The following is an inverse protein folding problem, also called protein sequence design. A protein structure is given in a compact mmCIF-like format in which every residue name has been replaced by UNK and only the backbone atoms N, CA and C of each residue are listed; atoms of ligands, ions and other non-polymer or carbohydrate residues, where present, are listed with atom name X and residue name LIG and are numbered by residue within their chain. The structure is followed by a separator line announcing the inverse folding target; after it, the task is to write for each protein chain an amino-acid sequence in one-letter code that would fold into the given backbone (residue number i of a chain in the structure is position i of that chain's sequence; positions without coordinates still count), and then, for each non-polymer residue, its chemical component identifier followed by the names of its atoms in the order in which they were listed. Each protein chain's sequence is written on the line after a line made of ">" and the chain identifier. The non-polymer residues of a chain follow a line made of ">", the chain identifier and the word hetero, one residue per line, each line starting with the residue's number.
data_IF_686666436609
#
_entry.id   IF_686666436609
#
_cell.length_a   1.000
_cell.length_b   1.000
_cell.length_c   1.000
_cell.angle_alpha   90.00
_cell.angle_beta   90.00
_cell.angle_gamma   90.00
#
_symmetry.space_group_name_H-M   'P 1'
#
loop_
_entity.id
_entity.type
_entity.pdbx_description
1 polymer ?
#
# COMPACT_ATOMS: atom_id res chain seq x y z
N UNK A 1 -23.39 3.31 -10.07
CA UNK A 1 -22.33 2.61 -10.11
C UNK A 1 -21.06 3.47 -9.39
N UNK A 2 -20.64 2.92 -8.39
CA UNK A 2 -19.78 3.49 -7.37
C UNK A 2 -18.43 4.07 -8.80
N UNK A 3 -18.18 5.16 -8.56
CA UNK A 3 -17.08 5.79 -8.90
C UNK A 3 -15.65 5.84 -8.53
N UNK A 4 -14.83 5.31 -9.20
CA UNK A 4 -13.52 5.50 -8.49
C UNK A 4 -12.32 6.19 -9.42
N UNK A 5 -11.45 6.80 -8.80
CA UNK A 5 -10.36 8.17 -9.29
C UNK A 5 -9.04 7.22 -8.73
N UNK A 6 -8.12 6.69 -9.30
CA UNK A 6 -6.67 6.59 -9.21
C UNK A 6 -6.14 7.82 -8.67
N UNK A 7 -5.14 7.54 -7.65
CA UNK A 7 -4.09 8.52 -7.26
C UNK A 7 -2.67 7.72 -8.08
N UNK A 8 -1.46 8.91 -8.51
CA UNK A 8 -0.51 8.21 -9.07
C UNK A 8 0.22 7.20 -7.68
N UNK A 9 0.46 5.75 -8.47
CA UNK A 9 1.25 5.52 -8.04
C UNK A 9 2.91 5.34 -7.94
N UNK A 10 2.67 5.27 -6.28
CA UNK A 10 4.54 5.54 -5.66
C UNK A 10 5.09 4.46 -6.16
N UNK A 11 6.58 4.77 -6.30
CA UNK A 11 7.63 3.60 -7.14
C UNK A 11 8.53 4.11 -6.29
N UNK A 12 9.41 2.74 -5.34
CA UNK A 12 10.93 2.97 -4.72
C UNK A 12 11.33 1.70 -4.88
N UNK A 13 12.47 1.46 -4.86
CA UNK A 13 13.41 0.51 -4.81
C UNK A 13 14.60 1.17 -4.46
N UNK A 14 14.85 -0.34 -3.45
CA UNK A 14 16.01 -0.38 -2.16
C UNK A 14 16.44 -1.37 -2.68
N UNK A 15 17.97 -1.61 -2.38
CA UNK A 15 19.34 -2.53 -2.51
C UNK A 15 20.10 -2.68 -0.93
N UNK A 16 19.80 -3.36 -0.62
CA UNK A 16 20.66 -3.61 0.78
C UNK A 16 20.35 -4.58 2.25
N UNK A 17 20.86 -4.76 3.42
CA UNK A 17 20.72 -5.67 4.10
C UNK A 17 19.48 -4.94 5.04
N UNK A 18 18.22 -6.03 5.08
CA UNK A 18 17.04 -5.79 5.72
C UNK A 18 16.27 -7.04 6.30
N UNK A 19 15.79 -7.36 7.17
CA UNK A 19 14.84 -8.03 7.67
C UNK A 19 13.18 -8.02 7.13
N UNK A 20 13.16 -8.91 5.95
CA UNK A 20 12.13 -8.83 5.09
C UNK A 20 10.48 -9.25 6.17
N UNK A 21 10.57 -10.00 7.39
CA UNK A 21 9.71 -10.68 7.90
C UNK A 21 9.18 -8.87 8.88
N UNK A 22 10.13 -8.16 8.85
CA UNK A 22 9.90 -7.29 10.20
C UNK A 22 9.69 -6.17 9.05
N UNK A 23 10.05 -5.85 7.86
CA UNK A 23 9.44 -5.06 6.67
C UNK A 23 8.28 -4.94 6.28
N UNK A 24 7.52 -6.61 6.63
CA UNK A 24 6.33 -7.18 5.97
C UNK A 24 4.97 -7.10 7.19
N UNK A 25 5.53 -6.89 8.55
CA UNK A 25 4.73 -6.83 9.80
C UNK A 25 4.61 -4.99 9.80
N UNK A 26 5.41 -4.79 9.70
CA UNK A 26 5.40 -3.30 9.90
C UNK A 26 4.05 -2.59 9.08
N UNK A 27 4.11 -3.45 7.76
CA UNK A 27 2.91 -2.65 6.76
C UNK A 27 1.55 -3.12 7.30
N UNK A 28 1.77 -4.15 7.74
CA UNK A 28 0.34 -4.96 8.36
C UNK A 28 0.04 -3.98 9.65
N UNK A 29 1.09 -3.85 10.69
CA UNK A 29 0.71 -3.03 11.75
C UNK A 29 0.42 -1.68 11.45
N UNK A 30 0.62 -1.45 10.08
CA UNK A 30 0.36 0.44 9.19
C UNK A 30 -0.67 -0.07 9.18
N UNK A 31 -1.50 -0.96 8.81
CA UNK A 31 -2.61 -0.92 7.67
C UNK A 31 -3.87 -0.91 9.49
N UNK A 32 -3.44 -1.90 10.18
CA UNK A 32 -4.42 -1.71 11.44
C UNK A 32 -4.08 -0.34 12.09
N UNK A 33 -3.06 0.21 12.52
CA UNK A 33 -3.29 1.60 13.68
C UNK A 33 -3.45 2.42 12.78
N UNK A 34 -4.05 2.62 10.84
CA UNK A 34 -4.56 3.46 10.73
C UNK A 34 -5.69 2.73 9.97
N UNK A 35 -6.27 2.09 11.01
CA UNK A 35 -7.98 1.67 10.96
C UNK A 35 -8.22 1.15 9.34
N UNK A 36 -7.32 0.71 8.83
CA UNK A 36 -7.90 -0.05 7.68
C UNK A 36 -8.48 -1.42 7.80
N UNK A 37 -9.36 -2.19 7.29
CA UNK A 37 -10.08 -3.53 7.00
C UNK A 37 -8.93 -3.75 5.94
N UNK A 38 -8.42 -4.80 6.11
CA UNK A 38 -7.47 -5.88 5.60
C UNK A 38 -8.13 -6.75 4.89
N UNK A 39 -8.52 -6.82 3.44
CA UNK A 39 -9.72 -7.75 2.90
C UNK A 39 -8.38 -8.84 2.67
N UNK A 40 -7.28 -9.02 2.61
CA UNK A 40 -6.23 -9.83 2.02
C UNK A 40 -5.09 -9.65 2.47
N UNK A 41 -4.64 -10.50 3.18
CA UNK A 41 -3.32 -11.04 3.49
C UNK A 41 -2.45 -11.78 2.70
N UNK A 42 -1.35 -11.36 2.43
CA UNK A 42 -0.77 -11.87 0.93
C UNK A 42 -1.12 -13.15 0.35
N UNK A 43 -0.93 -13.28 -1.43
CA UNK A 43 -0.33 -13.67 -1.60
C UNK A 43 1.06 -14.08 -1.86
N UNK A 44 1.19 -15.05 -1.41
CA UNK A 44 3.12 -15.58 -1.25
C UNK A 44 3.18 -16.21 -2.66
N UNK A 45 4.00 -15.51 -3.62
CA UNK A 45 4.96 -15.95 -4.62
C UNK A 45 6.56 -16.27 -4.34
N UNK A 46 6.52 -17.45 -3.70
CA UNK A 46 7.81 -17.54 -3.90
C UNK A 46 8.55 -18.67 -5.39
N UNK A 47 9.49 -17.97 -6.01
CA UNK A 47 10.11 -18.52 -7.19
C UNK A 47 10.99 -20.12 -6.24
N UNK A 48 11.08 -21.22 -6.86
CA UNK A 48 12.17 -22.06 -6.29
C UNK A 48 13.53 -21.24 -6.14
N UNK A 49 14.58 -21.32 -5.59
CA UNK A 49 16.07 -20.79 -5.55
C UNK A 49 16.49 -21.24 -7.16
N UNK A 50 16.84 -19.89 -7.62
CA UNK A 50 17.82 -19.75 -9.07
C UNK A 50 19.48 -19.51 -8.65
N UNK A 51 19.76 -19.60 -9.40
CA UNK A 51 21.17 -19.52 -9.06
C UNK A 51 21.93 -17.85 -8.25
N UNK A 52 20.63 -17.10 -9.06
CA UNK A 52 20.75 -15.76 -8.67
C UNK A 52 20.66 -15.50 -7.24
N UNK A 53 19.43 -16.33 -6.44
CA UNK A 53 18.67 -16.33 -5.35
C UNK A 53 17.11 -16.15 -5.21
N UNK A 54 16.60 -16.01 -3.77
CA UNK A 54 14.88 -16.10 -3.80
C UNK A 54 14.69 -14.91 -3.90
N UNK A 55 13.46 -15.15 -4.88
CA UNK A 55 12.56 -14.21 -5.13
C UNK A 55 10.70 -14.03 -4.24
N UNK A 56 10.79 -13.26 -3.85
CA UNK A 56 9.29 -13.11 -3.12
C UNK A 56 8.59 -11.82 -3.32
N UNK A 57 7.27 -12.05 -3.55
CA UNK A 57 5.76 -11.34 -3.62
C UNK A 57 5.08 -11.48 -2.76
N UNK A 58 5.01 -10.11 -2.46
CA UNK A 58 4.04 -9.61 -1.10
C UNK A 58 2.98 -9.02 -1.37
N UNK A 59 1.64 -8.91 -1.74
CA UNK A 59 0.77 -7.99 -2.32
C UNK A 59 -0.25 -7.95 -0.69
N UNK A 60 -0.67 -6.57 -0.18
CA UNK A 60 -1.73 -6.57 1.12
C UNK A 60 -2.57 -5.38 0.21
N UNK A 61 -3.95 -5.45 0.67
CA UNK A 61 -4.68 -4.44 0.05
C UNK A 61 -5.89 -4.12 1.35
N UNK A 62 -5.79 -3.13 1.83
CA UNK A 62 -6.70 -2.12 2.57
C UNK A 62 -7.57 -1.43 1.99
N UNK A 63 -8.71 -1.73 2.59
CA UNK A 63 -9.74 -0.42 2.34
C UNK A 63 -10.24 0.19 3.91
N UNK A 64 -10.13 1.55 3.93
CA UNK A 64 -10.81 2.56 5.02
C UNK A 64 -12.07 3.42 4.24
N UNK A 65 -12.82 2.92 4.82
CA UNK A 65 -14.18 4.00 5.16
C UNK A 65 -13.93 5.13 5.52
N UNK A 66 -13.96 6.28 5.03
CA UNK A 66 -13.84 7.38 4.98
C UNK A 66 -15.19 8.13 5.57
N UNK A 67 -16.08 8.27 4.61
CA UNK A 67 -17.17 8.46 5.04
C UNK A 67 -18.49 8.05 4.55
N UNK A 68 -19.77 8.12 4.76
CA UNK A 68 -20.84 7.14 4.07
C UNK A 68 -20.99 7.25 2.48
N UNK A 69 -20.23 8.23 1.84
CA UNK A 69 -19.69 8.16 0.69
C UNK A 69 -18.54 7.48 0.18
N UNK A 70 -17.50 8.51 0.46
CA UNK A 70 -15.70 8.12 0.15
C UNK A 70 -15.63 6.21 1.07
N UNK A 71 -15.04 5.55 0.15
CA UNK A 71 -13.92 5.03 0.63
C UNK A 71 -13.00 4.97 -0.02
N UNK A 72 -11.56 5.12 0.94
CA UNK A 72 -10.02 4.92 0.57
C UNK A 72 -9.53 3.17 0.48
N UNK A 73 -8.51 2.85 -0.69
CA UNK A 73 -8.27 1.92 -1.24
C UNK A 73 -7.20 2.31 -0.94
N UNK A 74 -5.32 1.08 -0.21
CA UNK A 74 -4.49 1.32 -0.19
C UNK A 74 -3.58 -0.13 -0.82
N UNK A 75 -3.26 -0.16 -1.95
CA UNK A 75 -2.75 -1.23 -2.20
C UNK A 75 -1.60 -1.00 -2.47
N UNK A 76 -0.38 -2.10 -1.75
CA UNK A 76 1.14 -1.96 -1.63
C UNK A 76 1.40 -3.49 -2.18
N UNK A 77 2.71 -3.35 -2.87
CA UNK A 77 3.03 -4.27 -3.84
C UNK A 77 4.76 -4.72 -3.32
N UNK A 78 5.31 -5.83 -2.81
CA UNK A 78 6.84 -5.84 -2.19
C UNK A 78 7.22 -6.87 -3.02
N UNK A 79 8.21 -6.81 -3.85
CA UNK A 79 8.70 -7.32 -4.79
C UNK A 79 10.13 -7.32 -4.61
N UNK A 80 10.40 -8.43 -4.00
CA UNK A 80 12.28 -8.68 -2.94
C UNK A 80 12.76 -9.68 -4.27
N UNK A 81 13.84 -9.31 -4.65
CA UNK A 81 14.95 -9.91 -5.71
C UNK A 81 16.01 -10.48 -5.18
N UNK A 82 16.75 -11.33 -5.29
CA UNK A 82 18.14 -12.13 -5.29
C UNK A 82 17.98 -12.34 -3.43
N UNK A 83 16.90 -11.98 -2.70
CA UNK A 83 17.19 -12.37 -1.19
C UNK A 83 18.58 -14.03 -0.80
N UNK A 84 19.24 -13.58 0.21
CA UNK A 84 20.41 -13.93 0.22
C UNK A 84 20.10 -14.36 1.75
N UNK A 85 19.81 -15.00 2.71
CA UNK A 85 20.12 -15.14 4.20
C UNK A 85 21.92 -14.86 4.42
N UNK A 86 22.00 -13.53 5.61
CA UNK A 86 23.12 -13.85 6.18
C UNK A 86 23.14 -13.23 7.82
N UNK A 87 23.98 -13.87 8.87
CA UNK A 87 23.94 -13.82 9.67
C UNK A 87 25.39 -12.14 10.22
N UNK A 88 24.50 -11.51 11.26
CA UNK A 88 25.40 -10.30 11.00
C UNK A 88 25.49 -10.29 12.65
N UNK A 89 27.02 -9.87 13.28
CA UNK A 89 27.32 -9.50 14.77
C UNK A 89 27.27 -8.80 15.08
N UNK A 90 25.93 -7.95 15.79
CA UNK A 90 25.92 -6.52 16.02
C UNK A 90 25.60 -6.90 17.58
N UNK A 91 27.22 -5.98 18.61
CA UNK A 91 26.81 -5.81 20.15
C UNK A 91 26.61 -7.16 20.49
N UNK A 92 28.01 -8.16 19.97
CA UNK A 92 27.91 -9.60 20.28
C UNK A 92 26.56 -10.34 20.36
N UNK A 93 25.25 -10.22 19.80
CA UNK A 93 24.66 -10.91 19.12
C UNK A 93 24.22 -11.02 17.57
N UNK A 94 24.24 -12.09 17.56
CA UNK A 94 23.39 -12.42 15.77
C UNK A 94 22.28 -12.02 15.44
N UNK A 95 22.22 -11.33 14.57
CA UNK A 95 20.99 -10.96 13.88
C UNK A 95 21.20 -11.35 12.19
N UNK A 96 20.30 -12.02 12.22
CA UNK A 96 19.57 -12.88 10.69
C UNK A 96 19.23 -11.62 9.72
N UNK A 97 19.64 -11.59 8.77
CA UNK A 97 19.11 -10.71 7.89
C UNK A 97 18.80 -11.04 6.55
N UNK A 98 18.25 -10.33 5.63
CA UNK A 98 18.06 -10.76 4.12
C UNK A 98 19.41 -9.55 3.31
N UNK A 99 20.18 -10.09 2.59
CA UNK A 99 20.85 -9.36 1.67
C UNK A 99 19.60 -9.47 0.13
N UNK A 100 19.62 -8.55 -0.55
CA UNK A 100 18.93 -8.34 -1.50
C UNK A 100 18.47 -6.89 -2.30
N UNK A 101 17.37 -6.75 -3.19
CA UNK A 101 16.71 -5.35 -3.68
C UNK A 101 15.19 -5.95 -3.58
N UNK A 102 14.90 -4.79 -3.56
CA UNK A 102 12.89 -4.79 -3.23
C UNK A 102 12.78 -3.35 -3.90
N UNK A 103 11.68 -4.10 -4.86
CA UNK A 103 10.83 -2.91 -5.53
C UNK A 103 9.20 -2.65 -4.62
N UNK A 104 9.29 -1.17 -4.25
CA UNK A 104 7.89 -0.81 -3.87
C UNK A 104 6.82 -0.32 -4.71
N UNK A 105 5.94 -0.88 -4.54
CA UNK A 105 4.46 -0.22 -5.53
C UNK A 105 3.87 -0.15 -4.19
N UNK A 106 3.11 1.28 -4.84
CA UNK A 106 1.77 1.74 -3.53
C UNK A 106 0.87 2.63 -4.60
N UNK A 107 0.06 2.05 -4.31
CA UNK A 107 -1.43 2.00 -5.31
C UNK A 107 -2.54 2.84 -4.71
N UNK A 108 -3.01 3.94 -4.88
CA UNK A 108 -4.00 4.57 -4.30
C UNK A 108 -5.45 4.68 -5.34
N UNK A 109 -7.01 4.13 -4.15
CA UNK A 109 -8.16 4.65 -5.28
C UNK A 109 -9.02 4.83 -4.26
N UNK A 110 -9.16 5.68 -4.50
CA UNK A 110 -10.65 6.69 -4.22
C UNK A 110 -11.78 6.11 -4.83
N UNK A 111 -12.93 5.58 -3.84
CA UNK A 111 -14.28 5.55 -4.33
C UNK A 111 -15.48 5.76 -4.03
N UNK A 112 -16.12 6.78 -5.29
CA UNK A 112 -17.28 7.33 -4.59
C UNK A 112 -18.54 6.93 -4.93
N UNK A 113 -19.43 6.85 -4.00
CA UNK A 113 -20.77 5.99 -3.75
C UNK A 113 -20.37 5.00 -3.50
N UNK A 114 -19.37 4.37 -2.20
CA UNK A 114 -19.08 3.13 -2.23
C UNK A 114 -20.22 2.04 -2.20
N UNK A 115 -21.23 2.76 -1.34
CA UNK A 115 -22.67 1.90 -1.11
C UNK A 115 -23.77 1.87 -2.41
N UNK A 116 -23.25 2.27 -3.11
CA UNK A 116 -24.12 2.22 -4.56
C UNK A 116 -25.14 3.22 -4.29
N UNK A 117 -25.50 4.12 -3.74
CA UNK A 117 -26.32 4.64 -3.12
C UNK A 117 -27.44 5.67 -4.22
N UNK A 118 -26.59 5.95 -4.95
CA UNK A 118 -27.42 6.48 -6.25
C UNK A 118 -27.28 5.76 -7.48
N UNK A 119 -27.32 4.59 -7.44
CA UNK A 119 -27.59 3.33 -8.59
C UNK A 119 -28.81 2.88 -8.40
N UNK A 120 -29.39 2.56 -9.74
CA UNK A 120 -30.37 1.89 -9.81
C UNK A 120 -31.56 2.86 -10.37
N UNK A 121 -31.02 4.03 -10.84
CA UNK A 121 -32.27 5.05 -11.53
C UNK A 121 -31.63 6.04 -12.34
N UNK A 122 -31.88 6.26 -13.80
CA UNK A 122 -30.95 7.44 -14.26
C UNK A 122 -31.38 8.64 -13.84
N UNK A 123 -32.32 9.18 -13.33
CA UNK A 123 -32.42 10.16 -12.51
C UNK A 123 -31.19 10.29 -11.03
N UNK A 124 -31.45 9.17 -10.67
CA UNK A 124 -30.55 9.29 -9.21
C UNK A 124 -28.71 8.98 -10.05
N UNK A 125 -28.30 8.64 -11.19
CA UNK A 125 -27.35 8.66 -11.70
C UNK A 125 -26.87 10.17 -12.07
N UNK A 126 -28.04 10.44 -12.54
CA UNK A 126 -27.93 12.14 -13.34
C UNK A 126 -27.70 12.85 -11.75
N UNK A 127 -28.47 12.95 -10.61
CA UNK A 127 -28.11 13.40 -9.56
C UNK A 127 -26.44 13.49 -8.65
N UNK A 128 -26.19 12.08 -8.94
CA UNK A 128 -25.03 11.84 -8.66
C UNK A 128 -23.98 12.23 -9.30
N UNK A 129 -23.91 12.56 -10.72
CA UNK A 129 -22.81 12.94 -11.37
C UNK A 129 -22.71 14.57 -11.10
N UNK A 130 -24.57 14.81 -11.21
CA UNK A 130 -24.42 16.55 -10.80
C UNK A 130 -23.42 16.84 -9.54
N UNK A 131 -23.70 16.09 -8.41
CA UNK A 131 -22.99 16.39 -7.03
C UNK A 131 -21.51 16.45 -7.63
N UNK A 132 -21.13 15.49 -8.19
CA UNK A 132 -19.17 15.06 -8.16
C UNK A 132 -19.23 16.15 -8.87
N UNK A 133 -19.96 16.57 -10.11
CA UNK A 133 -19.15 17.26 -11.06
C UNK A 133 -19.02 18.75 -10.80
N UNK A 134 -19.96 19.47 -9.89
CA UNK A 134 -20.38 20.60 -9.97
C UNK A 134 -19.91 20.93 -8.74
N UNK A 135 -20.60 20.16 -7.30
CA UNK A 135 -20.82 20.40 -5.63
C UNK A 135 -19.76 20.26 -5.12
N UNK A 136 -19.17 18.48 -5.25
CA UNK A 136 -17.72 18.18 -4.66
C UNK A 136 -16.51 18.10 -5.50
N UNK A 137 -16.85 18.95 -6.47
CA UNK A 137 -15.67 18.44 -7.44
C UNK A 137 -13.98 18.98 -6.36
N UNK A 138 -13.81 20.10 -6.18
CA UNK A 138 -12.92 20.95 -5.59
C UNK A 138 -12.74 19.60 -4.11
N UNK A 139 -13.39 19.36 -3.44
CA UNK A 139 -13.35 18.49 -2.12
C UNK A 139 -12.79 16.99 -2.64
N UNK A 140 -13.18 16.21 -3.97
CA UNK A 140 -12.78 14.97 -4.50
C UNK A 140 -11.29 15.38 -4.76
N UNK A 141 -10.57 16.55 -5.83
CA UNK A 141 -9.39 16.48 -5.75
C UNK A 141 -8.69 17.25 -5.01
N UNK A 142 -8.65 18.47 -4.60
CA UNK A 142 -7.80 18.81 -3.03
C UNK A 142 -8.08 18.57 -1.95
N UNK A 143 -8.72 17.65 -1.81
CA UNK A 143 -9.08 17.24 -0.12
C UNK A 143 -9.07 15.73 -0.09
N UNK A 144 -9.81 14.67 -0.76
CA UNK A 144 -9.95 13.56 -1.31
C UNK A 144 -8.73 12.71 -1.86
N UNK A 145 -8.16 13.02 -2.68
CA UNK A 145 -7.30 12.87 -3.63
C UNK A 145 -5.79 12.51 -2.59
N UNK A 146 -6.18 14.41 -2.27
CA UNK A 146 -4.49 14.85 -1.65
C UNK A 146 -4.42 13.82 -0.04
N UNK A 147 -5.62 13.68 0.41
CA UNK A 147 -5.36 12.84 1.37
C UNK A 147 -5.25 11.21 1.36
N UNK A 148 -5.72 10.81 0.01
CA UNK A 148 -4.92 9.34 -0.66
C UNK A 148 -3.40 9.39 -0.83
N UNK A 149 -3.20 10.78 -1.52
CA UNK A 149 -1.81 10.86 -2.34
C UNK A 149 -0.48 10.95 -0.61
N UNK A 150 -0.90 11.47 0.43
CA UNK A 150 -0.17 11.97 1.46
C UNK A 150 -0.33 10.56 2.63
N UNK A 151 -1.86 9.28 2.40
CA UNK A 151 -1.70 8.07 2.91
C UNK A 151 -0.43 7.23 2.42
N UNK A 152 -0.23 7.51 0.90
CA UNK A 152 0.43 6.68 0.23
C UNK A 152 2.04 7.27 0.73
N UNK A 153 2.13 8.51 1.13
CA UNK A 153 3.46 8.76 0.91
C UNK A 153 3.80 8.00 2.65
N UNK A 154 2.97 8.37 3.32
CA UNK A 154 3.26 7.86 4.94
C UNK A 154 3.86 6.73 5.17
N UNK A 155 3.28 5.03 4.33
CA UNK A 155 3.27 4.24 4.44
C UNK A 155 4.39 4.19 3.64
N UNK A 156 4.91 4.56 2.77
CA UNK A 156 6.13 4.94 1.76
C UNK A 156 7.30 5.09 2.49
N UNK A 157 7.14 6.24 3.33
CA UNK A 157 8.27 7.00 4.32
C UNK A 157 8.43 5.41 5.30
N UNK A 158 7.63 5.18 5.71
CA UNK A 158 7.37 4.06 6.92
C UNK A 158 8.23 2.32 6.58
N UNK A 159 7.71 2.30 5.40
CA UNK A 159 8.79 1.10 4.46
C UNK A 159 10.34 1.47 4.28
N UNK A 160 10.44 2.81 3.74
CA UNK A 160 11.86 3.18 3.88
C UNK A 160 13.06 3.47 4.82
N UNK A 161 12.07 3.78 5.93
CA UNK A 161 12.57 3.65 7.05
C UNK A 161 13.20 2.38 7.76
N UNK A 162 12.02 1.13 7.42
CA UNK A 162 11.97 0.01 7.85
C UNK A 162 13.65 -0.72 6.99
N UNK A 163 13.69 -0.28 5.78
CA UNK A 163 14.92 -0.98 4.85
C UNK A 163 16.17 -0.24 5.25
N UNK A 164 15.82 1.04 6.05
CA UNK A 164 17.10 2.28 6.20
C UNK A 164 17.74 1.88 8.10
N UNK A 165 16.66 1.48 8.41
CA UNK A 165 17.18 1.42 10.10
C UNK A 165 18.40 0.39 10.42
N UNK A 166 19.07 -0.04 9.14
CA UNK A 166 20.22 -0.85 9.48
C UNK A 166 21.37 -0.95 9.16
N UNK A 167 21.94 0.84 9.32
CA UNK A 167 23.95 0.82 9.40
C UNK A 167 23.29 2.31 10.27
N UNK A 168 23.74 2.46 11.40
CA UNK A 168 25.41 2.06 11.90
C UNK A 168 25.07 1.63 13.30
#
# INVERSE_FOLDING_TARGET
>A
MAHKSNTPTLYAKHRGFFDVEKVIKSVQNWYVENNFSTIHIPKYKQNFPKPEGIERQVEMHGEKKVTGYVKMHIDIILHFFYLRDIELVRDGKKVKLQEGSVNIEIAGVLELDWQNRFSGSKFLEALDNFYRSYIIKYKIGDFWDDMVLDTEIEVMDLIKSELGAEVV
#
